data_IF_729312692141
#
_entry.id   IF_729312692141
#
_cell.length_a   1.000
_cell.length_b   1.000
_cell.length_c   1.000
_cell.angle_alpha   90.00
_cell.angle_beta   90.00
_cell.angle_gamma   90.00
#
_symmetry.space_group_name_H-M   'P 1'
#
loop_
_entity.id
_entity.type
_entity.pdbx_description
1 polymer ?
#
# COMPACT_ATOMS: atom_id res chain seq x y z
N UNK A 1 8.40 7.05 7.29
CA UNK A 1 7.24 6.35 6.93
C UNK A 1 7.23 6.03 5.28
N UNK A 2 7.17 5.02 5.16
CA UNK A 2 6.99 4.30 3.60
C UNK A 2 5.16 3.90 3.46
N UNK A 3 4.71 4.69 3.07
CA UNK A 3 3.16 4.59 2.43
C UNK A 3 3.47 3.81 1.34
N UNK A 4 3.10 2.60 1.11
CA UNK A 4 3.00 1.63 -0.04
C UNK A 4 1.41 1.31 -0.03
N UNK A 5 1.13 1.87 -1.23
CA UNK A 5 -0.11 0.84 -1.66
C UNK A 5 0.14 -0.48 -2.88
N UNK A 6 -0.27 -1.70 -2.69
CA UNK A 6 -0.31 -2.25 -3.52
C UNK A 6 -1.49 -3.42 -4.17
N UNK A 7 -2.21 -3.11 -5.37
CA UNK A 7 -3.10 -3.68 -5.43
C UNK A 7 -2.63 -5.17 -6.08
N UNK A 8 -3.25 -6.35 -5.86
CA UNK A 8 -3.34 -7.60 -5.93
C UNK A 8 -4.75 -7.81 -6.87
N UNK A 9 -4.26 -7.48 -8.34
CA UNK A 9 -4.87 -8.06 -9.41
C UNK A 9 -4.48 -9.73 -9.62
N UNK A 10 -5.08 -10.68 -8.96
CA UNK A 10 -4.85 -12.76 -9.58
C UNK A 10 -5.66 -12.14 -11.34
N UNK A 11 -4.68 -11.84 -11.92
CA UNK A 11 -4.83 -12.56 -13.12
C UNK A 11 -5.00 -13.86 -13.46
N UNK A 12 -5.94 -14.36 -13.93
CA UNK A 12 -6.28 -15.62 -13.94
C UNK A 12 -5.61 -15.71 -15.41
N UNK A 13 -4.44 -15.73 -15.42
CA UNK A 13 -4.28 -16.95 -17.06
C UNK A 13 -4.70 -18.15 -17.12
N UNK A 14 -5.65 -18.87 -18.62
CA UNK A 14 -5.81 -19.53 -18.67
C UNK A 14 -4.49 -20.50 -18.97
N UNK A 15 -4.97 -21.84 -18.42
CA UNK A 15 -4.23 -22.71 -19.00
C UNK A 15 -3.24 -22.80 -20.08
N UNK A 16 -2.04 -22.40 -20.00
CA UNK A 16 -1.06 -23.00 -20.57
C UNK A 16 -0.16 -23.91 -19.21
N UNK A 17 0.22 -24.89 -19.51
CA UNK A 17 0.96 -26.12 -18.16
C UNK A 17 1.85 -26.06 -18.69
N UNK A 18 2.80 -24.78 -18.42
CA UNK A 18 4.14 -25.01 -18.03
C UNK A 18 4.56 -24.89 -16.54
N UNK A 19 4.92 -26.29 -16.13
CA UNK A 19 5.17 -26.59 -14.77
C UNK A 19 6.28 -25.24 -14.23
N UNK A 20 5.94 -24.04 -13.87
CA UNK A 20 7.13 -23.44 -13.70
C UNK A 20 7.70 -23.69 -11.98
N UNK A 21 9.09 -24.11 -12.17
CA UNK A 21 9.39 -24.19 -10.72
C UNK A 21 9.63 -23.17 -9.78
N UNK A 22 8.76 -22.97 -9.21
CA UNK A 22 8.35 -21.45 -8.43
C UNK A 22 9.67 -21.16 -7.32
N UNK A 23 10.17 -22.68 -7.01
CA UNK A 23 11.16 -22.23 -5.98
C UNK A 23 12.51 -21.94 -6.34
N UNK A 24 12.78 -21.57 -7.78
CA UNK A 24 14.01 -21.02 -8.65
C UNK A 24 13.52 -19.29 -8.86
N UNK A 25 12.37 -18.47 -8.47
CA UNK A 25 12.55 -17.42 -8.65
C UNK A 25 11.79 -16.73 -6.81
N UNK A 26 12.57 -16.62 -6.24
CA UNK A 26 12.40 -15.53 -4.97
C UNK A 26 11.74 -14.33 -5.56
N UNK A 27 10.73 -14.38 -5.29
CA UNK A 27 9.33 -13.50 -5.12
C UNK A 27 9.71 -12.13 -4.58
N UNK A 28 10.38 -11.36 -5.18
CA UNK A 28 10.83 -9.93 -4.12
C UNK A 28 9.26 -9.17 -4.63
N UNK A 29 8.73 -9.22 -2.96
CA UNK A 29 7.45 -8.20 -2.81
C UNK A 29 8.07 -7.28 -1.80
N UNK A 30 7.52 -6.38 -2.24
CA UNK A 30 7.67 -5.24 -1.30
C UNK A 30 6.73 -5.05 -0.18
N UNK A 31 5.60 -5.83 -0.06
CA UNK A 31 4.65 -5.97 0.68
C UNK A 31 5.14 -6.46 2.34
N UNK A 32 4.94 -5.37 3.27
CA UNK A 32 5.48 -6.48 4.82
C UNK A 32 4.38 -7.63 5.03
N UNK A 33 3.22 -7.75 4.53
CA UNK A 33 2.29 -8.75 4.71
C UNK A 33 2.68 -10.14 3.81
N UNK A 34 3.75 -9.89 3.32
CA UNK A 34 4.25 -11.58 2.06
C UNK A 34 5.70 -12.06 2.99
N UNK A 35 5.88 -10.92 3.85
CA UNK A 35 7.04 -11.29 4.25
C UNK A 35 6.63 -11.62 5.83
N UNK A 36 5.48 -11.69 6.48
CA UNK A 36 4.65 -11.75 7.77
C UNK A 36 4.56 -13.44 7.96
N UNK A 37 5.34 -13.91 8.96
CA UNK A 37 5.22 -15.80 8.73
C UNK A 37 3.81 -15.79 10.25
N UNK A 38 3.19 -14.93 10.02
CA UNK A 38 2.06 -14.84 11.15
C UNK A 38 1.79 -14.31 12.00
N UNK A 39 0.70 -14.28 13.17
CA UNK A 39 0.46 -12.81 14.36
C UNK A 39 1.04 -13.65 15.01
N UNK A 40 1.76 -14.62 15.66
CA UNK A 40 2.86 -15.07 16.17
C UNK A 40 3.89 -14.46 16.25
N UNK A 41 4.27 -13.69 15.45
CA UNK A 41 5.81 -12.96 14.92
C UNK A 41 5.72 -11.34 15.06
N UNK A 42 4.86 -10.65 15.32
CA UNK A 42 4.55 -9.27 15.37
C UNK A 42 3.53 -9.07 16.86
N UNK A 43 4.14 -8.22 17.52
CA UNK A 43 3.38 -8.06 18.46
C UNK A 43 1.91 -7.19 17.76
N UNK A 44 1.61 -6.18 17.25
CA UNK A 44 1.02 -5.31 16.58
C UNK A 44 0.59 -5.44 15.62
N UNK A 45 -0.21 -6.71 15.11
CA UNK A 45 -0.91 -7.11 13.81
C UNK A 45 -2.48 -6.76 14.23
N UNK A 46 -2.53 -6.07 12.97
CA UNK A 46 -4.68 -5.53 12.97
C UNK A 46 -5.10 -6.06 11.74
N UNK A 47 -5.98 -6.88 11.52
CA UNK A 47 -6.95 -6.80 10.36
C UNK A 47 -8.24 -6.46 10.26
N UNK A 48 -8.84 -5.62 9.71
CA UNK A 48 -9.76 -5.17 9.60
C UNK A 48 -10.78 -5.31 8.73
N UNK A 49 -11.59 -6.23 8.48
CA UNK A 49 -12.66 -6.56 7.51
C UNK A 49 -13.60 -5.76 7.33
N UNK A 50 -13.60 -5.21 6.06
CA UNK A 50 -14.48 -4.48 5.66
C UNK A 50 -16.04 -4.68 4.91
N UNK A 51 -15.54 -5.83 3.81
CA UNK A 51 -16.72 -6.74 3.82
C UNK A 51 -15.85 -7.71 2.81
N UNK A 52 -16.38 -8.81 2.46
CA UNK A 52 -15.95 -10.52 1.32
C UNK A 52 -14.92 -9.91 1.04
N UNK A 53 -14.38 -8.99 0.66
CA UNK A 53 -14.09 -8.20 -0.54
C UNK A 53 -12.80 -7.24 -0.81
N UNK A 54 -13.17 -6.53 1.24
CA UNK A 54 -12.19 -5.28 1.23
C UNK A 54 -11.83 -5.48 2.25
N UNK A 55 -10.28 -5.70 2.81
CA UNK A 55 -9.69 -5.44 4.28
C UNK A 55 -8.40 -4.30 4.12
N UNK A 56 -8.35 -4.50 5.47
CA UNK A 56 -7.35 -3.27 5.97
C UNK A 56 -6.29 -4.43 6.94
N UNK A 57 -4.96 -4.51 5.97
CA UNK A 57 -4.30 -4.97 7.54
C UNK A 57 -3.20 -4.31 7.98
N UNK A 58 -3.09 -4.00 9.21
CA UNK A 58 -1.86 -3.27 9.46
C UNK A 58 -0.88 -3.98 10.69
N UNK A 59 0.95 -3.60 10.25
CA UNK A 59 1.80 -4.36 10.71
C UNK A 59 2.81 -3.31 11.56
N UNK A 60 2.83 -3.04 12.76
CA UNK A 60 3.88 -2.37 13.21
C UNK A 60 5.05 -3.11 13.70
N UNK A 61 6.23 -2.61 13.08
CA UNK A 61 7.32 -2.88 13.23
C UNK A 61 8.23 -1.67 14.25
N UNK A 62 8.20 -2.48 15.58
CA UNK A 62 8.64 -1.87 16.77
C UNK A 62 10.39 -1.61 17.27
N UNK A 63 10.72 -2.81 16.79
CA UNK A 63 12.26 -2.99 17.28
C UNK A 63 12.96 -3.14 16.18
N UNK A 64 14.49 -3.18 16.03
CA UNK A 64 15.53 -3.77 15.66
C UNK A 64 15.02 -5.61 15.14
N UNK A 65 14.71 -6.37 16.16
CA UNK A 65 14.48 -7.87 15.67
C UNK A 65 13.63 -7.98 15.05
N UNK A 66 12.23 -7.45 14.94
CA UNK A 66 11.04 -7.23 14.47
C UNK A 66 11.48 -7.15 13.16
N UNK A 67 12.27 -5.91 12.84
CA UNK A 67 12.94 -5.37 11.37
C UNK A 67 13.57 -6.42 10.32
N UNK A 68 14.22 -7.41 11.20
CA UNK A 68 15.51 -8.18 10.92
C UNK A 68 14.61 -9.46 10.64
N UNK A 69 13.50 -9.80 11.25
CA UNK A 69 12.81 -10.54 10.98
C UNK A 69 11.89 -10.95 9.42
N UNK A 70 11.37 -9.66 9.44
CA UNK A 70 10.73 -9.16 8.25
C UNK A 70 11.41 -8.91 7.18
N UNK A 71 12.99 -8.18 7.47
CA UNK A 71 13.49 -8.21 6.74
C UNK A 71 13.14 -6.43 6.30
N UNK A 72 12.23 -5.46 7.00
CA UNK A 72 12.01 -4.53 6.87
C UNK A 72 12.55 -3.37 8.22
N UNK A 73 12.45 -2.29 7.60
CA UNK A 73 12.39 -1.26 8.41
C UNK A 73 11.63 -0.70 9.64
N UNK A 74 11.94 -0.35 10.91
CA UNK A 74 10.97 -0.04 11.73
C UNK A 74 9.63 1.16 11.50
N UNK A 75 8.20 0.84 11.81
CA UNK A 75 7.84 1.61 10.66
C UNK A 75 6.24 1.08 10.94
N UNK A 76 5.50 2.00 10.60
CA UNK A 76 3.87 1.33 10.33
C UNK A 76 3.56 1.14 9.29
N UNK A 77 3.20 -0.08 8.76
CA UNK A 77 2.78 -0.79 7.16
C UNK A 77 1.13 -0.76 7.42
N UNK A 78 0.66 -0.35 6.56
CA UNK A 78 -0.76 -0.51 6.29
C UNK A 78 -1.41 -0.96 4.62
N UNK A 79 -2.09 -2.67 4.56
CA UNK A 79 -2.09 -2.78 2.91
C UNK A 79 -3.99 -2.77 3.34
N UNK A 80 -4.15 -2.21 2.04
CA UNK A 80 -5.41 -2.19 1.36
C UNK A 80 -5.70 -3.42 0.37
N UNK A 81 -6.45 -4.40 0.95
CA UNK A 81 -6.46 -5.55 -0.28
C UNK A 81 -8.07 -5.63 -0.60
N UNK A 82 -7.96 -5.49 -1.67
CA UNK A 82 -9.58 -6.02 -2.64
C UNK A 82 -9.79 -6.72 -3.65
N UNK A 83 -10.38 -7.73 -4.01
CA UNK A 83 -10.63 -8.31 -5.04
C UNK A 83 -11.12 -7.91 -6.36
N UNK A 84 -11.39 -7.19 -6.53
CA UNK A 84 -12.09 -6.51 -7.82
C UNK A 84 -12.43 -4.82 -7.74
N UNK A 85 -11.94 -4.37 -8.85
CA UNK A 85 -12.77 -2.60 -8.55
C UNK A 85 -13.17 -2.93 -10.08
N UNK A 86 -13.52 -3.55 -11.12
CA UNK A 86 -14.68 -3.41 -12.09
C UNK A 86 -15.93 -3.57 -12.10
N UNK A 87 -16.11 -3.44 -10.51
CA UNK A 87 -17.81 -3.26 -10.13
C UNK A 87 -17.77 -1.66 -9.80
N UNK A 88 -18.29 -1.11 -10.42
CA UNK A 88 -18.40 0.91 -9.82
C UNK A 88 -18.96 0.71 -8.12
N UNK A 89 -19.59 0.16 -7.80
CA UNK A 89 -19.97 0.33 -6.39
C UNK A 89 -18.43 -0.11 -5.62
N UNK A 90 -18.39 -0.95 -5.89
CA UNK A 90 -17.14 -1.88 -5.07
C UNK A 90 -15.50 -0.81 -5.01
N UNK A 91 -15.95 0.03 -6.56
CA UNK A 91 -14.58 1.17 -6.86
C UNK A 91 -15.01 1.90 -5.40
N UNK A 92 -16.18 2.43 -5.97
CA UNK A 92 -16.28 3.76 -4.69
C UNK A 92 -16.28 3.46 -3.40
N UNK A 93 -16.14 1.79 -2.98
CA UNK A 93 -15.55 1.78 -1.83
C UNK A 93 -14.23 1.41 -1.42
N UNK A 94 -13.88 1.00 -2.38
CA UNK A 94 -12.19 0.94 -2.29
C UNK A 94 -11.27 2.18 -1.99
N UNK A 95 -12.14 3.06 -2.99
CA UNK A 95 -11.38 4.57 -2.55
C UNK A 95 -11.73 5.14 -1.12
N UNK A 96 -12.92 5.18 -0.78
CA UNK A 96 -13.32 5.60 0.23
C UNK A 96 -12.63 4.81 1.57
N UNK A 97 -12.41 3.61 1.27
CA UNK A 97 -11.38 2.98 2.14
C UNK A 97 -9.61 3.31 2.24
N UNK A 98 -9.57 3.17 1.13
CA UNK A 98 -8.15 4.02 0.68
C UNK A 98 -7.72 5.79 1.23
N UNK A 99 -8.62 6.62 1.07
CA UNK A 99 -8.69 8.09 1.55
C UNK A 99 -8.93 7.66 2.83
N UNK A 100 -9.82 7.16 3.83
CA UNK A 100 -9.32 6.99 5.02
C UNK A 100 -8.27 6.48 5.62
N UNK A 101 -7.85 5.16 5.07
CA UNK A 101 -6.66 4.83 5.77
C UNK A 101 -5.54 5.75 5.54
N UNK A 102 -5.47 6.24 4.35
CA UNK A 102 -4.77 7.27 4.18
C UNK A 102 -4.52 8.90 4.94
N UNK A 103 -5.55 9.15 4.85
CA UNK A 103 -5.84 10.49 6.51
C UNK A 103 -5.59 10.10 7.89
N UNK A 104 -6.05 8.69 8.16
CA UNK A 104 -5.42 8.49 9.70
C UNK A 104 -3.97 8.52 9.47
N UNK A 105 -3.35 7.80 8.31
CA UNK A 105 -1.63 7.84 8.42
C UNK A 105 -1.53 9.23 8.67
N UNK A 106 -1.81 10.21 7.89
CA UNK A 106 -1.12 11.77 8.24
C UNK A 106 -1.49 11.77 9.43
N UNK A 107 -2.35 11.86 10.14
CA UNK A 107 -3.28 12.46 11.33
C UNK A 107 -2.00 11.65 12.31
N UNK A 108 -1.91 10.22 12.37
CA UNK A 108 -0.80 9.81 13.07
C UNK A 108 0.33 10.08 13.01
N UNK A 109 0.97 10.66 12.20
CA UNK A 109 1.81 11.23 11.73
C UNK A 109 2.22 12.83 12.17
N UNK A 110 1.01 13.33 13.05
CA UNK A 110 1.21 14.54 13.32
C UNK A 110 1.55 15.75 11.99
N UNK A 111 0.43 15.57 10.41
CA UNK A 111 0.42 16.03 9.33
C UNK A 111 -0.63 16.57 9.54
N UNK A 112 -0.90 17.66 9.74
CA UNK A 112 -2.23 17.94 9.91
C UNK A 112 -2.46 19.64 8.81
N UNK A 113 -3.68 20.25 8.34
CA UNK A 113 -3.82 21.22 8.00
C UNK A 113 -2.57 22.05 7.62
N UNK A 114 -1.96 23.45 6.95
CA UNK A 114 -1.05 24.12 6.82
C UNK A 114 0.17 23.48 6.96
N UNK A 115 0.36 22.00 7.32
CA UNK A 115 1.78 21.24 7.10
C UNK A 115 2.49 21.22 5.74
N UNK A 116 3.66 21.99 5.74
CA UNK A 116 4.84 21.70 4.56
C UNK A 116 4.75 19.78 4.12
N UNK A 117 4.61 19.64 2.69
CA UNK A 117 4.21 18.21 2.89
C UNK A 117 5.34 17.93 1.46
N UNK A 118 5.79 17.10 1.26
CA UNK A 118 6.63 15.98 -0.41
C UNK A 118 6.36 15.06 -0.52
N UNK A 119 5.46 15.14 -1.92
CA UNK A 119 4.79 13.91 -2.41
C UNK A 119 5.56 13.29 -3.28
N UNK A 120 6.31 12.51 -3.74
CA UNK A 120 7.15 11.50 -4.65
C UNK A 120 5.77 10.02 -5.12
N UNK A 121 6.06 10.44 -6.36
CA UNK A 121 5.78 9.08 -7.13
C UNK A 121 6.78 8.20 -7.69
N UNK A 122 7.13 7.33 -6.81
CA UNK A 122 7.98 6.55 -7.47
C UNK A 122 7.82 5.30 -8.72
N UNK A 123 8.16 5.04 -9.71
CA UNK A 123 7.55 4.02 -10.73
C UNK A 123 7.75 4.94 -12.12
N UNK A 124 7.51 3.47 -12.69
CA UNK A 124 7.74 4.15 -14.72
C UNK A 124 6.19 4.01 -15.10
N UNK A 125 6.03 4.97 -15.73
CA UNK A 125 5.26 5.70 -16.21
C UNK A 125 4.44 5.35 -17.71
N UNK A 126 5.00 4.62 -18.16
CA UNK A 126 5.09 3.48 -19.53
C UNK A 126 5.18 2.12 -18.81
N UNK A 127 5.09 1.91 -18.01
CA UNK A 127 5.04 0.17 -17.84
C UNK A 127 3.70 0.37 -16.54
N UNK A 128 2.39 0.08 -17.13
CA UNK A 128 1.14 -0.65 -16.83
C UNK A 128 1.09 -0.74 -15.24
N UNK A 129 1.85 -1.81 -14.58
CA UNK A 129 1.83 -2.19 -13.44
C UNK A 129 2.98 -1.06 -12.44
N UNK A 130 3.53 -0.28 -12.85
CA UNK A 130 4.24 0.49 -12.21
C UNK A 130 4.33 1.82 -12.34
N UNK A 131 3.02 2.68 -12.96
CA UNK A 131 2.54 3.81 -13.62
C UNK A 131 1.87 4.21 -12.18
N UNK A 132 1.46 3.97 -11.22
CA UNK A 132 0.68 4.30 -9.97
C UNK A 132 1.05 5.61 -9.60
N UNK A 133 2.42 5.57 -9.45
CA UNK A 133 3.31 6.54 -8.61
C UNK A 133 3.15 8.03 -8.95
N UNK A 134 3.74 8.01 -10.68
CA UNK A 134 3.52 9.17 -11.73
C UNK A 134 2.59 9.53 -12.00
N UNK A 135 1.32 8.44 -11.90
CA UNK A 135 0.14 8.97 -12.61
C UNK A 135 -0.60 9.59 -11.49
N UNK A 136 -0.55 9.14 -10.30
CA UNK A 136 -1.07 9.77 -9.21
C UNK A 136 -0.67 11.41 -8.79
N UNK A 137 0.59 11.57 -9.11
CA UNK A 137 1.14 12.92 -9.04
C UNK A 137 0.50 13.91 -9.88
N UNK A 138 0.30 13.71 -10.96
CA UNK A 138 -0.76 14.46 -12.00
C UNK A 138 -1.96 14.97 -11.59
N UNK A 139 -2.24 14.26 -10.69
CA UNK A 139 -3.51 14.67 -10.34
C UNK A 139 -3.61 15.51 -8.52
N UNK A 140 -2.02 15.65 -8.17
CA UNK A 140 -2.28 16.35 -6.90
C UNK A 140 -1.69 17.76 -7.08
N UNK A 141 -2.54 18.65 -6.20
CA UNK A 141 -2.62 20.05 -6.22
C UNK A 141 -1.25 20.76 -5.57
N UNK A 142 -0.99 20.90 -6.27
CA UNK A 142 0.59 22.24 -5.20
C UNK A 142 0.28 23.32 -5.03
N UNK A 143 0.04 23.32 -3.90
CA UNK A 143 -0.60 24.75 -3.36
C UNK A 143 1.08 25.30 -3.18
N UNK A 144 1.91 24.86 -2.89
CA UNK A 144 3.08 26.01 -2.19
C UNK A 144 2.82 27.54 -2.58
N UNK A 145 2.75 27.34 -4.25
CA UNK A 145 2.74 28.86 -4.71
C UNK A 145 2.04 30.06 -4.29
N UNK A 146 0.38 29.60 -3.79
CA UNK A 146 -0.26 30.27 -3.32
C UNK A 146 -0.35 30.87 -2.36
N UNK A 147 0.45 30.33 -1.16
CA UNK A 147 1.07 30.54 -0.09
C UNK A 147 2.13 32.17 -0.19
N UNK A 148 3.07 31.99 -1.49
CA UNK A 148 3.79 33.29 -1.76
C UNK A 148 2.99 34.13 -2.27
N UNK A 149 1.92 34.27 -2.86
CA UNK A 149 1.27 35.33 -3.76
C UNK A 149 -0.29 36.09 -2.84
N UNK A 150 0.04 35.74 -1.71
CA UNK A 150 -0.80 36.04 -0.82
C UNK A 150 -0.28 36.72 0.29
#
# INVERSE_FOLDING_TARGET
MQIKLQILEKVILGDIMHEINLDKYELRTDLVIDHFPGEESCSNYTKKVINKDIYVEEVGINNQEEAKNIKKKEGIYKTVTFKDISDSQNFKKVEEVFVNTLKRMLEENSIKEGSSVLIIGLGNEKSTPDALGPKSLNHVLVTRHLFKLG
#
